data_IF_517644126328
#
_entry.id   IF_517644126328
#
_cell.length_a   1.000
_cell.length_b   1.000
_cell.length_c   1.000
_cell.angle_alpha   90.00
_cell.angle_beta   90.00
_cell.angle_gamma   90.00
#
_symmetry.space_group_name_H-M   'P 1'
#
loop_
_entity.id
_entity.type
_entity.pdbx_description
1 polymer ?
#
# COMPACT_ATOMS: atom_id res chain seq x y z
N UNK A 1 20.90 1.80 -10.76
CA UNK A 1 19.86 1.10 -11.90
C UNK A 1 19.57 -0.30 -10.92
N UNK A 2 18.10 0.11 -10.68
CA UNK A 2 17.01 -0.77 -9.90
C UNK A 2 15.90 -1.51 -10.17
N UNK A 3 16.59 -3.24 -9.72
CA UNK A 3 16.07 -4.81 -10.10
C UNK A 3 15.54 -4.93 -9.17
N UNK A 4 14.07 -5.09 -9.37
CA UNK A 4 12.95 -5.93 -8.90
C UNK A 4 13.23 -7.26 -9.66
N UNK A 5 13.39 -8.11 -8.45
CA UNK A 5 13.11 -9.44 -8.83
C UNK A 5 11.86 -10.10 -7.93
N UNK A 6 10.83 -10.70 -9.11
CA UNK A 6 9.22 -11.13 -8.65
C UNK A 6 9.74 -12.73 -8.52
N UNK A 7 8.90 -13.20 -7.69
CA UNK A 7 8.75 -14.55 -7.51
C UNK A 7 9.88 -15.36 -7.07
N UNK A 8 10.53 -14.58 -5.86
CA UNK A 8 11.95 -14.91 -5.46
C UNK A 8 11.61 -15.99 -4.37
N UNK A 9 11.87 -17.41 -4.05
CA UNK A 9 11.32 -19.05 -3.22
C UNK A 9 12.36 -18.28 -2.30
N UNK A 10 11.98 -17.91 -0.81
CA UNK A 10 13.11 -18.21 0.23
C UNK A 10 14.29 -19.38 -0.01
N UNK A 11 14.24 -20.39 -0.15
CA UNK A 11 15.25 -21.47 -0.07
C UNK A 11 16.21 -20.49 -1.76
N UNK A 12 15.79 -19.92 -2.51
CA UNK A 12 17.02 -19.33 -2.94
C UNK A 12 17.84 -17.90 -2.41
N UNK A 13 17.37 -17.37 -1.66
CA UNK A 13 18.11 -16.39 -0.94
C UNK A 13 18.79 -16.22 -0.40
N UNK A 14 19.54 -17.45 0.02
CA UNK A 14 21.29 -17.59 0.42
C UNK A 14 21.53 -17.37 -0.68
N UNK A 15 21.64 -17.91 -2.11
CA UNK A 15 22.19 -17.78 -3.10
C UNK A 15 22.25 -16.59 -4.01
N UNK A 16 21.01 -15.77 -3.67
CA UNK A 16 21.32 -14.48 -4.29
C UNK A 16 22.25 -13.30 -3.37
N UNK A 17 21.83 -13.49 -1.74
CA UNK A 17 22.41 -13.13 -0.65
C UNK A 17 24.85 -13.27 -1.19
N UNK A 18 24.76 -14.67 -1.93
CA UNK A 18 26.05 -14.80 -2.35
C UNK A 18 26.73 -14.40 -2.85
N UNK A 19 25.89 -14.29 -4.62
CA UNK A 19 25.87 -13.69 -5.57
C UNK A 19 25.95 -12.16 -5.26
N UNK A 20 25.36 -11.30 -4.10
CA UNK A 20 25.20 -9.98 -4.18
C UNK A 20 26.87 -9.59 -3.28
N UNK A 21 27.05 -10.22 -2.51
CA UNK A 21 28.32 -10.02 -1.41
C UNK A 21 29.88 -10.19 -2.72
N UNK A 22 29.33 -10.94 -3.84
CA UNK A 22 30.44 -11.40 -5.12
C UNK A 22 30.61 -10.10 -6.08
N UNK A 23 29.05 -9.48 -6.11
CA UNK A 23 29.56 -8.47 -7.07
C UNK A 23 29.28 -7.18 -6.61
N UNK A 24 28.82 -7.17 -5.50
CA UNK A 24 29.23 -5.98 -4.63
C UNK A 24 28.12 -5.03 -4.21
N UNK A 25 26.34 -5.40 -4.71
CA UNK A 25 25.21 -4.76 -4.73
C UNK A 25 24.53 -5.16 -3.38
N UNK A 26 23.85 -4.74 -2.66
CA UNK A 26 22.72 -4.94 -1.53
C UNK A 26 21.46 -5.11 -1.79
N UNK A 27 21.05 -6.26 -1.21
CA UNK A 27 19.42 -6.91 -1.29
C UNK A 27 18.12 -6.12 -0.21
N UNK A 28 17.87 -4.80 -0.94
CA UNK A 28 17.13 -4.39 0.38
C UNK A 28 15.70 -5.12 -0.04
N UNK A 29 15.07 -5.84 1.50
CA UNK A 29 13.84 -6.48 1.37
C UNK A 29 12.80 -4.94 1.05
N UNK A 30 12.39 -5.33 -0.14
CA UNK A 30 11.11 -4.29 -0.05
C UNK A 30 9.97 -4.28 0.95
N UNK A 31 9.69 -4.07 1.68
CA UNK A 31 8.80 -3.88 3.11
C UNK A 31 7.83 -3.43 1.80
N UNK A 32 6.97 -4.32 1.36
CA UNK A 32 5.23 -3.91 0.63
C UNK A 32 4.67 -3.90 2.08
N UNK A 33 4.63 -2.46 2.96
CA UNK A 33 3.67 -2.34 3.49
C UNK A 33 2.30 -2.26 2.83
N UNK A 34 1.32 -3.39 3.38
CA UNK A 34 -0.25 -3.69 2.71
C UNK A 34 -1.23 -2.56 2.88
N UNK A 35 -0.68 -1.67 3.29
CA UNK A 35 -1.41 -0.09 2.89
C UNK A 35 -0.56 0.85 2.52
N UNK A 36 -1.25 1.74 1.55
CA UNK A 36 -0.46 3.08 1.34
C UNK A 36 -0.49 3.67 2.67
N UNK A 37 0.09 4.75 3.12
CA UNK A 37 0.51 5.42 4.09
C UNK A 37 -1.02 6.53 4.08
N UNK A 38 -0.84 6.93 2.99
CA UNK A 38 -1.75 8.41 2.41
C UNK A 38 -3.50 8.11 2.53
N UNK A 39 -3.48 6.75 1.91
CA UNK A 39 -4.62 6.18 1.83
C UNK A 39 -5.66 5.87 3.36
N UNK A 40 -4.45 5.53 4.06
CA UNK A 40 -4.92 5.52 5.75
C UNK A 40 -5.27 6.73 6.44
N UNK A 41 -4.21 7.73 6.25
CA UNK A 41 -4.50 8.99 6.74
C UNK A 41 -5.83 9.48 6.46
N UNK A 42 -6.28 9.22 5.02
CA UNK A 42 -7.36 9.99 4.48
C UNK A 42 -8.69 9.48 5.44
N UNK A 43 -8.64 8.13 5.60
CA UNK A 43 -9.81 7.24 6.20
C UNK A 43 -10.18 8.02 7.60
N UNK A 44 -8.66 7.31 8.02
CA UNK A 44 -9.02 8.11 9.84
C UNK A 44 -9.50 9.71 9.64
N UNK A 45 -9.00 10.46 8.86
CA UNK A 45 -9.41 12.00 9.00
C UNK A 45 -11.21 11.94 8.26
N UNK A 46 -11.28 11.09 7.05
CA UNK A 46 -12.77 10.97 7.09
C UNK A 46 -13.68 10.91 8.35
N UNK A 47 -13.23 10.02 9.35
CA UNK A 47 -13.87 9.48 10.19
C UNK A 47 -14.03 9.79 11.72
N UNK A 48 -12.81 10.99 11.73
CA UNK A 48 -12.68 12.50 12.51
C UNK A 48 -13.87 13.11 11.77
N UNK A 49 -13.71 13.86 10.70
CA UNK A 49 -14.76 14.51 10.34
C UNK A 49 -16.42 13.89 10.26
N UNK A 50 -16.95 12.62 10.36
CA UNK A 50 -18.06 11.91 10.94
C UNK A 50 -18.23 12.26 11.70
N UNK A 51 -17.31 12.23 13.00
CA UNK A 51 -17.34 12.04 14.56
C UNK A 51 -17.61 13.85 14.70
N UNK A 52 -17.06 14.87 13.77
CA UNK A 52 -17.10 16.20 14.12
C UNK A 52 -18.42 16.69 13.79
N UNK A 53 -19.18 15.52 12.91
CA UNK A 53 -20.92 16.07 12.22
C UNK A 53 -20.83 16.15 10.86
N UNK A 54 -19.61 16.53 10.05
CA UNK A 54 -19.48 16.79 8.64
C UNK A 54 -20.04 16.42 8.01
N UNK A 55 -20.42 15.07 8.04
CA UNK A 55 -21.42 13.61 7.34
C UNK A 55 -22.61 14.16 6.86
N UNK A 56 -22.76 14.06 5.51
CA UNK A 56 -24.07 14.24 5.45
C UNK A 56 -24.75 13.16 5.33
N UNK A 57 -25.86 13.04 5.67
CA UNK A 57 -26.86 11.91 5.69
C UNK A 57 -27.66 11.80 4.32
N UNK A 58 -27.15 10.66 3.42
CA UNK A 58 -28.15 10.70 2.11
C UNK A 58 -28.91 9.76 2.31
N UNK A 59 -30.37 9.75 1.45
CA UNK A 59 -31.13 8.70 0.77
C UNK A 59 -30.89 7.91 -0.18
N UNK A 60 -31.06 6.60 -0.56
CA UNK A 60 -31.16 5.82 -1.66
C UNK A 60 -31.34 6.44 -3.19
N UNK A 61 -32.25 7.64 -2.36
CA UNK A 61 -33.11 8.31 -3.62
C UNK A 61 -32.18 9.60 -4.25
N UNK A 62 -31.21 9.98 -2.93
CA UNK A 62 -30.36 11.02 -3.72
C UNK A 62 -29.23 10.50 -4.16
N UNK A 63 -28.66 9.48 -3.83
CA UNK A 63 -27.38 8.74 -4.72
C UNK A 63 -28.14 8.09 -6.28
N UNK A 64 -29.00 7.73 -5.73
CA UNK A 64 -29.53 6.98 -7.31
C UNK A 64 -29.85 8.37 -8.59
N UNK A 65 -30.13 9.94 -7.86
CA UNK A 65 -29.76 11.00 -8.76
C UNK A 65 -28.47 11.51 -9.01
N UNK A 66 -27.50 11.16 -8.67
CA UNK A 66 -26.08 11.61 -8.73
C UNK A 66 -25.61 10.75 -9.76
N UNK A 67 -25.98 9.81 -10.57
CA UNK A 67 -25.64 8.81 -11.15
C UNK A 67 -26.64 8.72 -12.57
N UNK A 68 -27.57 9.84 -12.60
CA UNK A 68 -28.44 10.03 -14.24
C UNK A 68 -27.83 11.49 -14.22
#
# INVERSE_FOLDING_TARGET
MDIILKNVKKKDFPVLKSLAKSLGFEIIEAEEKPYNPEFVQEILDAREELRQGKGTKMSIEDIDKLWK
#
